data_IF_032166477802
#
_entry.id   IF_032166477802
#
_cell.length_a   1.000
_cell.length_b   1.000
_cell.length_c   1.000
_cell.angle_alpha   90.00
_cell.angle_beta   90.00
_cell.angle_gamma   90.00
#
_symmetry.space_group_name_H-M   'P 1'
#
loop_
_entity.id
_entity.type
_entity.pdbx_description
1 polymer ?
#
# COMPACT_ATOMS: atom_id res chain seq x y z
N UNK A 1 7.86 3.68 -17.94
CA UNK A 1 6.73 3.21 -18.37
C UNK A 1 6.44 1.67 -18.04
N UNK A 2 5.47 1.31 -17.14
CA UNK A 2 5.34 -0.01 -16.49
C UNK A 2 4.71 -0.80 -17.33
N UNK A 3 5.00 -1.97 -17.96
CA UNK A 3 3.56 -2.82 -18.46
C UNK A 3 2.53 -2.32 -18.03
N UNK A 4 1.14 -2.68 -18.63
CA UNK A 4 0.16 -3.25 -18.38
C UNK A 4 -0.17 -4.76 -17.89
N UNK A 5 -0.83 -4.48 -16.83
CA UNK A 5 -0.73 -6.29 -16.35
C UNK A 5 -2.01 -7.46 -16.85
N UNK A 6 -2.16 -6.85 -18.32
CA UNK A 6 -3.23 -7.61 -18.93
C UNK A 6 -1.58 -8.13 -20.45
N UNK A 7 -0.95 -7.27 -20.32
CA UNK A 7 0.34 -7.78 -21.26
C UNK A 7 0.95 -8.23 -21.07
N UNK A 8 1.38 -8.11 -19.56
CA UNK A 8 2.22 -9.29 -18.69
C UNK A 8 1.58 -10.60 -18.73
N UNK A 9 0.58 -10.62 -18.42
CA UNK A 9 -0.09 -11.84 -18.27
C UNK A 9 -0.14 -12.81 -19.97
N UNK A 10 -0.35 -12.07 -20.95
CA UNK A 10 -0.49 -12.23 -22.07
C UNK A 10 1.37 -12.93 -22.35
N UNK A 11 2.28 -12.04 -22.08
CA UNK A 11 3.99 -12.98 -22.06
C UNK A 11 3.86 -13.49 -21.21
N UNK A 12 3.67 -14.22 -19.75
CA UNK A 12 4.00 -15.10 -19.19
C UNK A 12 3.29 -16.76 -20.05
N UNK A 13 2.04 -16.37 -20.86
CA UNK A 13 1.32 -17.64 -21.61
C UNK A 13 1.83 -18.05 -22.52
N UNK A 14 2.83 -16.51 -23.39
CA UNK A 14 3.23 -17.10 -24.56
C UNK A 14 4.48 -17.86 -24.73
N UNK A 15 5.36 -18.17 -22.93
CA UNK A 15 6.08 -18.69 -22.84
C UNK A 15 6.45 -20.14 -22.72
N UNK A 16 7.58 -20.95 -23.96
CA UNK A 16 7.34 -22.51 -23.86
C UNK A 16 7.80 -22.85 -22.50
N UNK A 17 7.11 -24.12 -22.31
CA UNK A 17 7.38 -24.75 -20.93
C UNK A 17 8.58 -24.55 -20.00
N UNK A 18 9.68 -24.99 -21.21
CA UNK A 18 11.35 -24.82 -20.51
C UNK A 18 11.42 -23.50 -19.43
N UNK A 19 11.10 -22.76 -20.33
CA UNK A 19 10.91 -21.08 -19.26
C UNK A 19 10.22 -20.80 -18.30
N UNK A 20 9.04 -21.29 -19.16
CA UNK A 20 8.12 -20.75 -17.87
C UNK A 20 8.45 -21.27 -16.25
N UNK A 21 9.24 -22.18 -16.23
CA UNK A 21 9.59 -22.54 -14.66
C UNK A 21 10.74 -22.08 -14.00
N UNK A 22 11.56 -21.41 -15.02
CA UNK A 22 12.36 -20.43 -14.56
C UNK A 22 11.61 -19.32 -14.02
N UNK A 23 10.97 -18.84 -14.92
CA UNK A 23 10.31 -17.24 -14.68
C UNK A 23 9.59 -17.48 -13.17
N UNK A 24 8.70 -18.61 -13.22
CA UNK A 24 7.80 -19.09 -12.43
C UNK A 24 8.96 -18.90 -11.31
N UNK A 25 9.68 -19.40 -11.12
CA UNK A 25 10.85 -19.57 -9.86
C UNK A 25 11.23 -17.89 -9.33
N UNK A 26 11.71 -17.23 -10.65
CA UNK A 26 11.75 -15.81 -10.43
C UNK A 26 11.07 -15.32 -9.81
N UNK A 27 9.88 -15.20 -10.75
CA UNK A 27 8.46 -14.31 -9.81
C UNK A 27 7.95 -14.70 -8.62
N UNK A 28 8.48 -15.96 -8.02
CA UNK A 28 8.42 -16.48 -6.51
C UNK A 28 9.27 -15.70 -5.75
N UNK A 29 10.63 -15.92 -6.29
CA UNK A 29 11.62 -14.96 -5.45
C UNK A 29 11.03 -13.72 -4.89
N UNK A 30 10.74 -12.97 -6.43
CA UNK A 30 10.41 -11.50 -6.29
C UNK A 30 9.50 -11.27 -5.12
N UNK A 31 8.19 -12.39 -5.30
CA UNK A 31 7.38 -12.27 -4.31
C UNK A 31 7.46 -12.45 -2.89
N UNK A 32 8.58 -13.13 -2.25
CA UNK A 32 8.78 -13.53 -1.34
C UNK A 32 9.94 -12.41 -0.51
N UNK A 33 10.86 -11.71 -1.35
CA UNK A 33 11.39 -10.62 -1.22
C UNK A 33 10.74 -9.32 -1.11
N UNK A 34 10.06 -9.16 -2.07
CA UNK A 34 8.63 -7.90 -1.60
C UNK A 34 8.07 -7.71 -0.17
N UNK A 35 7.66 -8.98 0.43
CA UNK A 35 6.39 -9.45 1.01
C UNK A 35 7.73 -9.40 2.58
N UNK A 36 8.79 -9.70 2.55
CA UNK A 36 10.10 -9.62 3.66
C UNK A 36 10.62 -8.00 3.55
N UNK A 37 9.95 -6.96 2.85
CA UNK A 37 10.37 -5.67 3.10
C UNK A 37 8.95 -4.71 3.66
N UNK A 38 7.77 -5.32 2.93
CA UNK A 38 6.69 -5.12 3.73
C UNK A 38 6.50 -5.25 5.02
N UNK A 39 6.50 -6.35 5.39
CA UNK A 39 6.82 -7.37 7.01
C UNK A 39 7.88 -6.44 7.59
N UNK A 40 9.22 -6.28 6.92
CA UNK A 40 10.08 -5.38 7.75
C UNK A 40 9.38 -3.85 8.37
N UNK A 41 9.35 -3.62 7.49
CA UNK A 41 8.44 -2.15 7.54
C UNK A 41 7.28 -2.07 8.37
N UNK A 42 6.28 -2.97 8.33
CA UNK A 42 5.27 -3.06 9.83
C UNK A 42 5.83 -3.21 11.12
N UNK A 43 6.48 -3.75 11.22
CA UNK A 43 6.92 -5.11 12.56
C UNK A 43 8.36 -3.89 12.48
N UNK A 44 8.82 -2.98 12.21
CA UNK A 44 9.76 -1.92 12.60
C UNK A 44 9.63 -1.25 13.51
N UNK A 45 10.10 -1.39 14.89
CA UNK A 45 9.94 -0.84 16.49
C UNK A 45 10.48 0.89 15.77
N UNK A 46 9.84 1.58 15.69
CA UNK A 46 9.78 3.02 15.55
C UNK A 46 10.69 3.24 17.03
N UNK A 47 10.70 3.17 18.40
CA UNK A 47 11.05 3.78 19.12
C UNK A 47 10.27 5.05 19.74
N UNK A 48 10.70 5.81 20.57
CA UNK A 48 10.24 6.99 20.78
C UNK A 48 10.44 8.23 20.12
N UNK A 49 9.84 8.39 18.77
CA UNK A 49 10.04 9.45 17.76
C UNK A 49 9.51 11.08 18.68
N UNK A 50 10.58 11.88 18.10
CA UNK A 50 10.33 13.22 18.31
C UNK A 50 8.57 13.66 17.88
N UNK A 51 7.60 14.28 18.88
CA UNK A 51 6.54 14.64 18.69
C UNK A 51 6.40 15.71 17.11
N UNK A 52 5.47 15.11 15.76
CA UNK A 52 5.22 16.02 14.92
C UNK A 52 5.45 17.41 15.04
N UNK A 53 6.78 18.03 14.39
CA UNK A 53 6.24 19.39 14.11
C UNK A 53 5.54 19.80 13.05
N UNK A 54 4.53 20.34 13.73
CA UNK A 54 3.09 21.22 13.04
C UNK A 54 3.66 22.45 12.67
N UNK A 55 4.59 23.04 12.76
CA UNK A 55 4.96 24.69 12.70
C UNK A 55 4.41 25.72 13.55
N UNK A 56 4.63 26.79 13.64
CA UNK A 56 4.40 27.83 14.51
C UNK A 56 2.97 28.08 14.53
N UNK A 57 2.14 27.66 13.75
CA UNK A 57 0.46 27.39 13.50
C UNK A 57 -0.36 26.52 14.48
N UNK A 58 0.31 24.88 14.42
CA UNK A 58 0.25 24.04 15.09
C UNK A 58 -0.83 23.19 14.35
N UNK A 59 -1.49 21.88 14.66
CA UNK A 59 -2.27 21.01 14.33
C UNK A 59 -3.34 21.88 13.43
N UNK A 60 -4.16 21.82 11.96
CA UNK A 60 -4.93 22.40 12.01
C UNK A 60 -6.58 21.74 12.75
N UNK A 61 -6.61 22.71 12.38
CA UNK A 61 -8.43 22.56 13.38
C UNK A 61 -9.38 21.55 12.34
N UNK A 62 -9.72 20.59 12.83
CA UNK A 62 -10.11 19.32 12.53
C UNK A 62 -11.85 19.40 12.36
N UNK A 63 -12.40 18.93 11.79
CA UNK A 63 -14.08 19.13 11.32
C UNK A 63 -15.16 18.21 12.63
N UNK A 64 -15.85 18.43 13.15
CA UNK A 64 -16.58 17.91 13.49
C UNK A 64 -16.89 16.28 13.19
N UNK A 65 -17.05 15.57 13.73
CA UNK A 65 -17.31 14.29 13.29
C UNK A 65 -18.70 13.53 14.18
N UNK A 66 -19.54 12.98 13.91
CA UNK A 66 -20.81 12.40 14.26
C UNK A 66 -20.69 11.39 13.97
N UNK A 67 -21.44 10.04 14.87
CA UNK A 67 -21.96 9.03 14.51
C UNK A 67 -22.64 8.93 14.41
N UNK A 68 -23.50 8.45 13.04
CA UNK A 68 -25.25 8.44 12.77
C UNK A 68 -25.34 7.00 12.40
N UNK A 69 -25.84 6.23 13.70
CA UNK A 69 -26.65 4.37 13.02
C UNK A 69 -27.10 4.56 12.10
N UNK A 70 -27.13 3.12 11.52
CA UNK A 70 -27.28 2.82 10.05
C UNK A 70 -26.56 3.28 9.18
N UNK A 71 -26.02 5.13 9.01
CA UNK A 71 -25.13 5.25 8.39
C UNK A 71 -23.43 5.50 8.22
N UNK A 72 -23.25 5.75 9.49
CA UNK A 72 -21.63 5.40 10.00
C UNK A 72 -21.46 6.92 10.48
N UNK A 73 -19.87 6.92 10.01
CA UNK A 73 -19.37 8.49 10.58
C UNK A 73 -19.87 9.92 9.77
N UNK A 74 -20.20 10.95 10.07
CA UNK A 74 -20.57 11.73 9.05
C UNK A 74 -19.93 13.02 10.02
N UNK A 75 -18.59 13.63 8.80
CA UNK A 75 -17.89 14.28 8.83
C UNK A 75 -18.71 16.12 7.72
N UNK A 76 -18.91 16.80 9.41
CA UNK A 76 -19.63 18.05 9.17
C UNK A 76 -18.40 19.23 8.64
N UNK A 77 -18.83 19.73 6.71
CA UNK A 77 -18.33 20.82 6.32
C UNK A 77 -16.94 19.72 5.34
N UNK A 78 -17.46 17.94 5.35
CA UNK A 78 -16.65 17.61 4.22
C UNK A 78 -16.87 18.17 3.05
N UNK A 79 -16.03 18.22 2.07
CA UNK A 79 -16.55 18.51 0.33
C UNK A 79 -17.56 17.43 0.18
N UNK A 80 -18.46 18.02 -0.51
CA UNK A 80 -19.36 17.23 -1.38
C UNK A 80 -18.58 17.07 -2.64
#
# INVERSE_FOLDING_TARGET
MSVPKDELHRLVEALPEQETRVVKRFLEFILSRAQAEDRAWLEADLGELPPYDWGPEGPPKGKPVQYKPGVGLIVEGGKQ
#
